data_IF_390804137228
#
_entry.id   IF_390804137228
#
_cell.length_a   1.000
_cell.length_b   1.000
_cell.length_c   1.000
_cell.angle_alpha   90.00
_cell.angle_beta   90.00
_cell.angle_gamma   90.00
#
_symmetry.space_group_name_H-M   'P 1'
#
loop_
_entity.id
_entity.type
_entity.pdbx_description
1 polymer ?
#
# COMPACT_ATOMS: atom_id res chain seq x y z
N UNK A 1 7.37 -8.99 -4.83
CA UNK A 1 6.41 -10.46 -3.72
C UNK A 1 5.36 -11.03 -4.39
N UNK A 2 5.00 -12.53 -4.20
CA UNK A 2 4.34 -13.45 -4.98
C UNK A 2 2.69 -12.96 -4.85
N UNK A 3 2.11 -12.53 -6.17
CA UNK A 3 0.44 -12.42 -5.75
C UNK A 3 -0.47 -13.69 -5.22
N UNK A 4 0.63 -15.29 -5.81
CA UNK A 4 -0.49 -16.29 -4.95
C UNK A 4 0.06 -16.27 -3.94
N UNK A 5 -1.07 -17.39 -3.13
CA UNK A 5 -0.34 -17.47 -1.55
C UNK A 5 0.48 -18.92 -1.64
N UNK A 6 0.94 -19.54 -0.77
CA UNK A 6 2.35 -20.29 -1.04
C UNK A 6 1.60 -21.77 -0.96
N UNK A 7 0.55 -21.86 -0.60
CA UNK A 7 -0.45 -23.49 -1.16
C UNK A 7 -0.82 -23.57 -2.18
N UNK A 8 -1.07 -22.19 -3.11
CA UNK A 8 -1.21 -22.09 -4.81
C UNK A 8 0.26 -23.20 -5.53
N UNK A 9 -0.06 -23.66 -6.81
CA UNK A 9 1.00 -25.02 -6.95
C UNK A 9 1.87 -23.62 -8.23
N UNK A 10 1.02 -22.33 -8.78
CA UNK A 10 1.47 -21.42 -9.23
C UNK A 10 2.48 -20.74 -8.69
N UNK A 11 2.52 -20.79 -7.49
CA UNK A 11 3.21 -20.20 -6.10
C UNK A 11 5.04 -19.45 -6.46
N UNK A 12 5.15 -18.25 -7.24
CA UNK A 12 7.09 -18.01 -7.17
C UNK A 12 7.29 -17.77 -5.96
N UNK A 13 8.54 -19.40 -5.73
CA UNK A 13 9.54 -19.17 -4.53
C UNK A 13 10.73 -18.33 -4.55
N UNK A 14 10.51 -17.67 -5.52
CA UNK A 14 12.31 -16.53 -5.92
C UNK A 14 11.47 -14.86 -5.94
N UNK A 15 10.46 -14.96 -5.67
CA UNK A 15 9.82 -13.55 -5.62
C UNK A 15 10.12 -12.75 -4.36
N UNK A 16 11.11 -11.72 -4.31
CA UNK A 16 11.48 -10.86 -3.58
C UNK A 16 10.66 -10.08 -3.34
N UNK A 17 10.23 -10.19 -1.86
CA UNK A 17 9.35 -9.16 -0.84
C UNK A 17 10.10 -7.62 -1.04
N UNK A 18 9.54 -6.69 -1.01
CA UNK A 18 9.97 -5.16 -0.70
C UNK A 18 10.30 -5.31 0.79
N UNK A 19 11.26 -4.91 0.92
CA UNK A 19 11.33 -4.63 2.23
C UNK A 19 10.86 -3.29 3.13
N UNK A 20 10.42 -3.41 4.32
CA UNK A 20 9.72 -1.26 4.79
C UNK A 20 11.06 -0.47 5.02
N UNK A 21 11.07 0.27 4.34
CA UNK A 21 12.57 1.37 4.95
C UNK A 21 11.79 2.92 4.25
N UNK A 22 11.31 3.57 5.00
CA UNK A 22 10.35 4.80 4.65
C UNK A 22 11.51 5.57 3.94
N UNK A 23 12.45 5.77 4.54
CA UNK A 23 13.43 6.64 3.95
C UNK A 23 14.01 6.82 2.89
N UNK A 24 14.20 5.07 1.86
CA UNK A 24 14.27 4.82 0.59
C UNK A 24 13.17 5.52 -0.31
N UNK A 25 11.71 5.36 -0.32
CA UNK A 25 11.07 6.14 -1.09
C UNK A 25 11.26 7.73 -1.49
N UNK A 26 11.29 7.87 -0.38
CA UNK A 26 11.75 9.69 -0.37
C UNK A 26 12.88 10.12 -1.39
N UNK A 27 14.04 9.41 -1.10
CA UNK A 27 15.20 9.15 -1.83
C UNK A 27 15.06 9.04 -3.47
N UNK A 28 14.04 7.67 -3.77
CA UNK A 28 13.80 7.68 -5.51
C UNK A 28 12.64 8.64 -6.02
N UNK A 29 11.58 9.54 -5.51
CA UNK A 29 11.05 10.03 -5.59
C UNK A 29 11.71 11.69 -5.88
N UNK A 30 13.09 11.74 -4.82
CA UNK A 30 13.50 12.97 -5.14
C UNK A 30 14.25 12.43 -6.81
N UNK A 31 14.58 11.69 -6.56
CA UNK A 31 16.12 11.26 -7.86
C UNK A 31 15.30 11.27 -9.22
N UNK A 32 13.56 10.66 -9.30
CA UNK A 32 12.80 10.93 -10.24
C UNK A 32 12.29 12.21 -10.22
N UNK A 33 12.58 13.20 -10.07
CA UNK A 33 11.82 14.44 -9.53
C UNK A 33 10.15 14.46 -9.86
N UNK A 34 9.84 13.57 -9.06
CA UNK A 34 8.60 13.39 -9.00
C UNK A 34 7.99 14.19 -7.33
N UNK A 35 7.37 15.28 -7.56
CA UNK A 35 6.41 15.49 -6.07
C UNK A 35 5.20 15.21 -6.17
N UNK A 36 5.04 14.27 -5.91
CA UNK A 36 3.31 13.62 -5.12
C UNK A 36 3.09 14.14 -4.21
N UNK A 37 1.89 14.86 -3.92
CA UNK A 37 2.07 15.99 -2.55
C UNK A 37 0.39 14.99 -2.36
N UNK A 38 -0.06 14.60 -3.15
CA UNK A 38 -1.75 13.90 -2.62
C UNK A 38 -2.12 12.64 -3.39
N UNK A 39 -2.56 11.90 -2.78
CA UNK A 39 -3.57 10.40 -3.66
C UNK A 39 -4.34 10.25 -2.65
N UNK A 40 -5.53 9.52 -3.97
CA UNK A 40 -6.59 9.02 -4.03
C UNK A 40 -6.71 7.70 -3.13
N UNK A 41 -7.23 6.84 -1.84
CA UNK A 41 -6.59 5.94 -1.78
C UNK A 41 -8.75 5.78 -1.74
N UNK A 42 -8.70 4.13 -2.35
CA UNK A 42 -10.59 4.05 -2.66
C UNK A 42 -10.16 2.44 -1.83
N UNK A 43 -11.38 2.51 -0.92
CA UNK A 43 -11.57 1.80 0.14
C UNK A 43 -13.05 1.05 0.57
N UNK A 44 -12.99 -0.36 0.38
CA UNK A 44 -14.30 -0.69 0.34
C UNK A 44 -15.28 -0.77 2.09
N UNK A 45 -15.90 -0.66 1.87
CA UNK A 45 -16.32 -0.35 3.48
C UNK A 45 -16.83 -1.33 4.08
N UNK A 46 -17.34 -2.45 3.39
CA UNK A 46 -17.48 -4.11 4.05
C UNK A 46 -16.25 -5.01 4.42
N UNK A 47 -15.91 -5.61 5.46
CA UNK A 47 -15.12 -7.08 5.66
C UNK A 47 -14.76 -7.58 4.75
N UNK A 48 -13.70 -7.89 4.43
CA UNK A 48 -13.44 -9.31 2.89
C UNK A 48 -12.68 -10.06 3.96
N UNK A 49 -12.73 -11.58 3.15
CA UNK A 49 -12.10 -12.37 3.56
C UNK A 49 -10.19 -11.99 3.37
N UNK A 50 -9.82 -11.64 3.03
CA UNK A 50 -8.54 -11.11 2.20
C UNK A 50 -8.12 -10.02 3.21
N UNK A 51 -9.11 -9.06 3.56
CA UNK A 51 -9.08 -7.77 4.90
C UNK A 51 -10.53 -7.63 5.69
N UNK A 52 -9.82 -8.16 6.68
CA UNK A 52 -11.01 -7.84 7.71
C UNK A 52 -11.21 -6.68 7.80
N UNK A 53 -10.55 -6.21 8.35
CA UNK A 53 -10.81 -4.44 8.83
C UNK A 53 -10.18 -3.41 7.25
N UNK A 54 -10.91 -3.05 6.16
CA UNK A 54 -10.72 -1.99 5.43
C UNK A 54 -9.94 -0.95 5.69
N UNK A 55 -10.79 -0.23 6.26
CA UNK A 55 -10.85 1.40 7.01
C UNK A 55 -9.42 1.53 7.83
N UNK A 56 -9.42 0.91 8.73
CA UNK A 56 -8.02 0.51 9.37
C UNK A 56 -6.98 0.24 8.94
N UNK A 57 -6.77 -0.64 7.84
CA UNK A 57 -5.64 -0.80 7.00
C UNK A 57 -5.36 0.78 6.13
N UNK A 58 -6.46 1.13 5.57
CA UNK A 58 -6.20 2.70 4.99
C UNK A 58 -5.53 4.08 5.70
N UNK A 59 -6.06 3.85 7.47
CA UNK A 59 -5.24 4.26 7.95
C UNK A 59 -3.74 4.53 8.27
N UNK A 60 -3.47 3.38 8.28
CA UNK A 60 -2.25 2.56 8.47
C UNK A 60 -1.27 3.52 7.55
N UNK A 61 -1.88 2.93 6.23
CA UNK A 61 -1.38 3.34 4.91
C UNK A 61 -1.12 4.71 5.22
N UNK A 62 -2.03 5.46 5.43
CA UNK A 62 -2.54 6.91 5.32
C UNK A 62 -1.26 7.76 6.18
N UNK A 63 -1.02 6.96 7.62
CA UNK A 63 0.04 7.35 8.67
C UNK A 63 1.70 6.68 7.86
N UNK A 64 2.02 6.07 7.00
CA UNK A 64 3.22 6.05 6.42
C UNK A 64 3.35 6.58 5.56
N UNK A 65 2.50 6.93 4.31
CA UNK A 65 2.69 8.04 3.36
C UNK A 65 2.72 9.58 3.93
N UNK A 66 2.25 9.55 5.02
CA UNK A 66 2.34 11.33 5.91
C UNK A 66 4.04 11.08 6.01
N UNK A 67 4.62 9.77 6.80
CA UNK A 67 5.86 10.08 6.91
C UNK A 67 6.91 10.14 6.01
N UNK A 68 6.69 9.68 4.58
CA UNK A 68 7.22 9.87 3.08
C UNK A 68 6.98 11.54 2.42
N UNK A 69 5.70 12.08 3.36
CA UNK A 69 5.85 13.82 3.11
C UNK A 69 4.16 13.55 1.70
N UNK A 70 3.75 12.04 1.67
CA UNK A 70 2.57 12.37 0.67
C UNK A 70 1.02 11.97 1.90
N UNK A 71 0.58 12.75 1.01
CA UNK A 71 -1.08 13.05 1.56
C UNK A 71 -2.02 12.09 1.24
N UNK A 72 -2.76 11.29 1.73
CA UNK A 72 -3.47 10.20 1.61
C UNK A 72 -4.92 10.50 1.34
N UNK A 73 -5.72 11.07 0.67
CA UNK A 73 -7.39 11.06 0.99
C UNK A 73 -7.72 9.53 0.76
N UNK A 74 -8.37 9.11 2.32
CA UNK A 74 -9.63 7.96 1.94
C UNK A 74 -10.97 7.81 1.00
N UNK A 75 -11.08 7.61 0.04
CA UNK A 75 -12.58 7.76 -0.72
C UNK A 75 -13.19 5.81 -0.09
N UNK A 76 -14.49 6.32 0.30
CA UNK A 76 -14.72 4.60 0.86
C UNK A 76 -16.16 4.45 -0.59
N UNK A 77 -15.73 3.56 -0.75
CA UNK A 77 -16.67 2.87 -1.45
C UNK A 77 -17.48 1.79 -1.24
N UNK A 78 -18.66 2.09 -1.71
CA UNK A 78 -19.39 0.97 -1.54
C UNK A 78 -19.84 -0.08 -2.36
N UNK A 79 -19.27 -1.50 -1.70
CA UNK A 79 -19.54 -2.60 -2.53
C UNK A 79 -20.49 -3.19 -2.56
#
# INVERSE_FOLDING_TARGET
AALFPPATWAYDHAAKITEYHPEKPRQQLKALGLEIRTLQLWVPTSSQAWNPSPLKTAELIQADMAQVGVKVVIVPVEG
#
